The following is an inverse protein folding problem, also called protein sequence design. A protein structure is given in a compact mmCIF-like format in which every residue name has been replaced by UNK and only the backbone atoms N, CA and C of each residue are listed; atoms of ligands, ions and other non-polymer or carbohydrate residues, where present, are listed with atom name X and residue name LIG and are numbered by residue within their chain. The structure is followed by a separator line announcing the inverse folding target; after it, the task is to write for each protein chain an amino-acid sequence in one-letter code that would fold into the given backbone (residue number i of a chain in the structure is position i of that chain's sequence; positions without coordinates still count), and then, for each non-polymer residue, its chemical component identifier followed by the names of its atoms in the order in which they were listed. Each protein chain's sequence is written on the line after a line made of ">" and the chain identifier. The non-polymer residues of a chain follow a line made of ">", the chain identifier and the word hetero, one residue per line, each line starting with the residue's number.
data_IF_494110160215
#
_entry.id   IF_494110160215
#
_cell.length_a   1.000
_cell.length_b   1.000
_cell.length_c   1.000
_cell.angle_alpha   90.00
_cell.angle_beta   90.00
_cell.angle_gamma   90.00
#
_symmetry.space_group_name_H-M   'P 1'
#
loop_
_entity.id
_entity.type
_entity.pdbx_description
1 polymer ?
#
# COMPACT_ATOMS: atom_id res chain seq x y z
N UNK A 1 37.03 -23.12 42.10
CA UNK A 1 36.08 -22.05 41.62
C UNK A 1 35.49 -22.26 39.84
N UNK A 2 35.69 -22.07 38.98
CA UNK A 2 35.50 -21.63 37.63
C UNK A 2 35.01 -23.85 37.04
N UNK A 3 36.34 -24.59 37.48
CA UNK A 3 36.51 -25.54 36.92
C UNK A 3 35.13 -26.77 37.94
N UNK A 4 34.69 -26.14 39.01
CA UNK A 4 33.39 -26.84 39.37
C UNK A 4 32.08 -26.57 38.71
N UNK A 5 32.35 -25.34 38.34
CA UNK A 5 31.08 -24.90 37.82
C UNK A 5 31.38 -25.73 35.95
N UNK A 6 32.31 -25.93 35.88
CA UNK A 6 32.63 -26.68 34.58
C UNK A 6 32.05 -27.82 34.44
N UNK A 7 33.03 -28.69 35.29
CA UNK A 7 32.43 -29.81 35.71
C UNK A 7 31.13 -30.27 36.01
N UNK A 8 29.94 -28.95 36.57
CA UNK A 8 28.68 -29.24 36.91
C UNK A 8 28.22 -29.35 35.10
N UNK A 9 28.24 -28.33 34.80
CA UNK A 9 28.04 -28.07 33.24
C UNK A 9 28.37 -29.42 32.25
N UNK A 10 28.96 -29.97 32.15
CA UNK A 10 30.04 -30.79 31.14
C UNK A 10 29.88 -32.31 31.84
N UNK A 11 30.05 -32.47 33.03
CA UNK A 11 30.06 -34.09 33.16
C UNK A 11 28.50 -34.36 33.79
N UNK A 12 28.12 -33.58 34.41
CA UNK A 12 26.75 -33.85 35.14
C UNK A 12 25.72 -32.92 34.01
N UNK A 13 25.78 -32.91 33.13
CA UNK A 13 24.88 -32.09 32.24
C UNK A 13 23.92 -31.21 32.96
N UNK A 14 24.16 -30.51 33.76
CA UNK A 14 23.22 -29.92 34.94
C UNK A 14 23.29 -28.55 33.59
N UNK A 15 22.03 -27.70 33.63
CA UNK A 15 21.63 -26.44 33.13
C UNK A 15 22.43 -25.23 34.25
N UNK A 16 22.75 -23.99 33.14
CA UNK A 16 23.22 -22.94 33.64
C UNK A 16 22.86 -22.13 35.08
N UNK A 17 21.35 -22.63 34.81
CA UNK A 17 20.24 -22.31 35.83
C UNK A 17 20.67 -23.16 37.21
N UNK A 18 20.67 -24.45 36.93
CA UNK A 18 20.77 -25.38 38.29
C UNK A 18 22.24 -25.46 38.98
N UNK A 19 23.21 -25.23 37.98
CA UNK A 19 24.55 -24.67 38.16
C UNK A 19 24.64 -23.17 39.10
N UNK A 20 23.81 -21.87 38.92
CA UNK A 20 24.07 -21.45 39.79
C UNK A 20 23.54 -21.61 40.70
N UNK A 21 22.17 -21.91 40.81
CA UNK A 21 21.79 -22.50 41.87
C UNK A 21 22.47 -23.33 43.12
N UNK A 22 23.15 -23.95 42.39
CA UNK A 22 23.84 -24.89 43.50
C UNK A 22 25.06 -24.79 43.80
N UNK A 23 25.64 -23.94 43.06
CA UNK A 23 26.69 -22.71 43.64
C UNK A 23 26.45 -21.69 43.94
N UNK A 24 25.01 -21.06 44.35
CA UNK A 24 25.00 -19.97 45.05
C UNK A 24 25.29 -18.35 44.31
N UNK A 25 25.58 -18.60 43.24
CA UNK A 25 25.96 -17.42 42.27
C UNK A 25 25.23 -17.07 41.14
N UNK A 26 24.91 -15.99 40.24
CA UNK A 26 24.18 -15.44 39.17
C UNK A 26 24.39 -16.25 37.81
N UNK A 27 23.66 -16.55 37.46
CA UNK A 27 23.56 -17.31 35.99
C UNK A 27 24.65 -16.57 35.21
N UNK A 28 24.20 -15.27 35.12
CA UNK A 28 25.67 -14.26 34.37
C UNK A 28 26.93 -14.80 34.40
N UNK A 29 27.14 -15.30 36.03
CA UNK A 29 28.62 -14.92 36.24
C UNK A 29 29.12 -16.87 35.67
N UNK A 30 28.22 -17.67 36.14
CA UNK A 30 28.19 -18.74 35.23
C UNK A 30 28.54 -18.96 34.06
N UNK A 31 27.89 -18.32 33.36
CA UNK A 31 27.99 -18.14 31.90
C UNK A 31 29.59 -17.96 31.85
N UNK A 32 29.71 -16.64 32.08
CA UNK A 32 31.00 -16.10 32.28
C UNK A 32 32.29 -17.06 32.52
N UNK A 33 32.23 -17.53 33.06
CA UNK A 33 33.19 -18.61 33.71
C UNK A 33 33.05 -19.71 32.84
N UNK A 34 32.11 -20.38 32.54
CA UNK A 34 32.46 -21.31 31.45
C UNK A 34 32.63 -20.69 30.19
N UNK A 35 32.50 -19.56 29.53
CA UNK A 35 33.16 -19.07 28.58
C UNK A 35 34.72 -18.68 28.94
N UNK A 36 35.03 -18.42 29.83
CA UNK A 36 36.72 -18.21 30.03
C UNK A 36 37.21 -19.86 30.52
N UNK A 37 36.43 -20.86 30.93
CA UNK A 37 37.16 -22.18 31.11
C UNK A 37 37.11 -22.72 29.86
N UNK A 38 36.92 -21.99 28.73
CA UNK A 38 36.63 -22.79 26.92
C UNK A 38 35.56 -23.85 26.71
N UNK A 39 34.39 -23.41 27.77
CA UNK A 39 33.06 -24.28 27.76
C UNK A 39 32.23 -23.59 26.84
N UNK A 40 31.88 -24.15 25.74
CA UNK A 40 30.57 -23.63 24.74
C UNK A 40 29.03 -23.89 25.29
N UNK A 41 28.87 -22.42 25.83
CA UNK A 41 27.16 -22.90 26.62
C UNK A 41 26.36 -23.09 25.54
N UNK A 42 25.29 -23.96 25.27
CA UNK A 42 24.01 -24.11 24.62
C UNK A 42 23.60 -22.96 24.00
N UNK A 43 23.40 -22.40 23.07
CA UNK A 43 22.94 -21.55 22.46
C UNK A 43 20.86 -21.15 23.78
N UNK A 44 20.68 -19.97 23.45
CA UNK A 44 18.88 -19.66 24.27
C UNK A 44 18.09 -20.25 23.43
N UNK A 45 17.51 -21.50 23.99
CA UNK A 45 16.24 -22.02 23.41
C UNK A 45 16.88 -23.70 23.04
N UNK A 46 17.77 -24.19 23.19
CA UNK A 46 18.43 -25.45 22.75
C UNK A 46 17.86 -26.47 24.13
N UNK A 47 16.85 -26.18 24.89
CA UNK A 47 16.37 -26.44 26.16
C UNK A 47 14.92 -27.58 25.25
N UNK A 48 15.54 -28.87 25.86
CA UNK A 48 14.45 -29.69 25.56
C UNK A 48 13.11 -29.49 25.79
N UNK A 49 11.94 -29.02 24.78
CA UNK A 49 10.65 -28.89 25.03
C UNK A 49 10.12 -29.00 26.20
N UNK A 50 9.85 -28.16 27.21
CA UNK A 50 8.80 -28.82 28.30
C UNK A 50 7.69 -29.25 27.55
N UNK A 51 6.86 -30.69 27.86
CA UNK A 51 5.93 -31.12 27.39
C UNK A 51 4.94 -30.62 29.04
N UNK A 52 3.61 -29.94 28.31
CA UNK A 52 2.91 -29.94 29.40
C UNK A 52 2.67 -30.51 30.60
N UNK A 53 2.43 -30.02 31.78
CA UNK A 53 1.85 -30.84 32.63
C UNK A 53 1.28 -30.35 33.45
N UNK A 54 -0.23 -31.45 33.26
CA UNK A 54 -1.20 -31.09 34.14
C UNK A 54 -2.40 -31.60 32.99
N UNK A 55 -4.31 -31.26 33.74
CA UNK A 55 -5.52 -31.88 33.05
C UNK A 55 -5.43 -31.99 31.38
N UNK A 56 -4.35 -30.58 30.66
CA UNK A 56 -4.60 -30.19 29.58
C UNK A 56 -3.18 -31.29 28.61
N UNK A 57 -3.15 -32.45 29.50
CA UNK A 57 -1.85 -32.85 28.82
C UNK A 57 -2.33 -34.45 28.33
N UNK A 58 -3.60 -34.65 29.00
CA UNK A 58 -4.53 -35.85 29.12
C UNK A 58 -5.72 -35.78 27.67
N UNK A 59 -5.58 -34.44 27.18
CA UNK A 59 -6.49 -34.28 25.17
C UNK A 59 -5.93 -34.97 24.64
N UNK A 60 -5.82 -36.30 23.89
CA UNK A 60 -5.13 -36.46 22.41
C UNK A 60 -5.04 -35.37 21.61
N UNK A 61 -4.15 -35.84 20.99
CA UNK A 61 -3.07 -34.11 19.39
C UNK A 61 -4.50 -34.76 18.44
N UNK A 62 -4.87 -36.39 18.32
CA UNK A 62 -5.76 -36.60 17.27
C UNK A 62 -6.88 -35.57 17.44
N UNK A 63 -7.74 -35.32 18.95
CA UNK A 63 -8.86 -34.88 19.21
C UNK A 63 -8.60 -32.86 18.84
N UNK A 64 -7.38 -32.90 19.00
CA UNK A 64 -6.99 -31.08 19.36
C UNK A 64 -7.22 -30.44 17.23
N UNK A 65 -6.60 -32.15 16.46
CA UNK A 65 -6.42 -32.06 15.36
C UNK A 65 -7.79 -32.07 14.68
N UNK A 66 -8.92 -32.84 15.18
CA UNK A 66 -10.34 -32.74 14.73
C UNK A 66 -10.85 -31.31 15.28
N UNK A 67 -11.05 -30.82 16.10
CA UNK A 67 -11.29 -30.07 16.60
C UNK A 67 -10.74 -28.42 15.96
N UNK A 68 -9.44 -28.54 15.39
CA UNK A 68 -9.16 -28.00 14.17
C UNK A 68 -9.90 -27.96 12.92
N UNK A 69 -9.08 -29.00 12.66
CA UNK A 69 -9.39 -29.19 10.99
C UNK A 69 -10.86 -29.26 10.73
N UNK A 70 -11.46 -30.51 11.29
CA UNK A 70 -12.77 -30.79 11.27
C UNK A 70 -13.88 -29.71 11.65
N UNK A 71 -14.09 -29.60 12.72
CA UNK A 71 -14.71 -28.58 13.32
C UNK A 71 -14.10 -27.20 13.21
N UNK A 72 -13.26 -26.02 12.64
CA UNK A 72 -13.16 -25.45 11.91
C UNK A 72 -12.56 -24.38 13.17
N UNK A 73 -12.42 -24.72 14.34
CA UNK A 73 -12.34 -23.95 15.60
C UNK A 73 -10.80 -23.44 15.66
N UNK A 74 -10.93 -21.87 16.03
CA UNK A 74 -9.26 -21.21 16.43
C UNK A 74 -8.96 -22.06 17.55
N UNK A 75 -7.42 -22.06 17.74
CA UNK A 75 -5.96 -22.31 18.69
C UNK A 75 -6.91 -21.44 20.15
N UNK A 76 -7.27 -20.55 19.73
CA UNK A 76 -7.94 -20.02 21.19
C UNK A 76 -9.32 -20.42 21.90
N UNK A 77 -10.23 -20.47 20.82
CA UNK A 77 -11.66 -21.16 21.07
C UNK A 77 -11.37 -22.78 21.60
N UNK A 78 -10.42 -23.55 20.71
CA UNK A 78 -9.70 -24.74 21.48
C UNK A 78 -9.23 -24.59 22.74
N UNK A 79 -8.48 -23.48 23.04
CA UNK A 79 -7.96 -22.93 24.56
C UNK A 79 -9.09 -22.67 25.25
N UNK A 80 -9.97 -21.88 25.36
CA UNK A 80 -11.04 -22.11 26.23
C UNK A 80 -12.13 -22.98 26.53
N UNK A 81 -11.62 -24.31 25.65
CA UNK A 81 -12.65 -25.51 26.05
C UNK A 81 -11.81 -26.64 26.19
N UNK A 82 -10.29 -26.38 26.24
CA UNK A 82 -9.71 -27.53 26.50
C UNK A 82 -8.88 -26.74 27.89
N UNK A 83 -9.07 -25.87 28.33
CA UNK A 83 -8.03 -25.15 29.53
C UNK A 83 -6.50 -25.84 29.20
N UNK A 84 -6.35 -25.80 27.69
CA UNK A 84 -4.87 -25.75 27.11
C UNK A 84 -4.62 -24.45 26.72
N UNK A 85 -3.43 -23.62 27.12
CA UNK A 85 -2.45 -22.64 26.96
C UNK A 85 -3.28 -22.77 24.42
N UNK A 86 -3.68 -21.52 24.29
CA UNK A 86 -3.15 -21.73 22.87
C UNK A 86 -1.98 -21.56 22.27
N UNK A 87 -0.59 -21.01 22.74
CA UNK A 87 0.59 -21.68 22.58
C UNK A 87 0.88 -22.83 22.45
N UNK A 88 0.32 -23.69 23.34
CA UNK A 88 0.90 -25.07 23.62
C UNK A 88 -0.20 -25.69 22.43
N UNK A 89 -1.17 -25.71 22.24
CA UNK A 89 -2.40 -26.29 21.13
C UNK A 89 -1.39 -26.05 20.06
N UNK A 90 -0.91 -25.04 19.58
CA UNK A 90 -0.41 -24.31 17.98
C UNK A 90 0.73 -25.76 18.11
N UNK A 91 2.04 -25.75 19.40
CA UNK A 91 3.25 -26.45 19.31
C UNK A 91 2.68 -27.96 19.11
N UNK A 92 1.79 -28.37 19.85
CA UNK A 92 1.22 -29.72 19.42
C UNK A 92 0.51 -30.18 18.23
N UNK A 93 -0.24 -29.47 17.79
CA UNK A 93 -0.71 -29.16 16.35
C UNK A 93 0.41 -29.40 15.24
N UNK A 94 1.78 -28.67 15.40
CA UNK A 94 2.41 -29.10 14.62
C UNK A 94 3.45 -30.11 14.62
N UNK A 95 3.51 -30.52 15.97
CA UNK A 95 4.09 -31.60 16.26
C UNK A 95 3.41 -33.20 15.90
N UNK A 96 2.33 -33.05 15.96
CA UNK A 96 1.67 -33.70 15.25
C UNK A 96 1.13 -33.86 13.74
N UNK A 97 2.13 -33.40 12.99
CA UNK A 97 2.28 -32.67 11.73
C UNK A 97 0.88 -31.92 11.15
N UNK A 98 0.30 -31.03 11.42
CA UNK A 98 -0.54 -30.00 10.85
C UNK A 98 -0.50 -28.68 11.12
N UNK A 99 -0.23 -28.59 9.59
CA UNK A 99 0.18 -27.17 9.11
C UNK A 99 -0.82 -26.10 9.86
N UNK A 100 -0.41 -25.89 10.70
CA UNK A 100 -1.60 -24.04 11.00
C UNK A 100 -1.89 -22.84 10.21
N UNK A 101 -2.75 -22.68 10.51
CA UNK A 101 -3.46 -21.69 9.59
C UNK A 101 -3.02 -19.92 10.20
N UNK A 102 -2.79 -19.95 8.74
CA UNK A 102 -1.96 -18.55 8.58
C UNK A 102 -2.89 -17.25 9.39
N UNK A 103 -2.11 -16.09 9.91
CA UNK A 103 -3.20 -15.00 10.41
C UNK A 103 -4.12 -14.88 9.10
N UNK A 104 -4.97 -15.62 9.07
CA UNK A 104 -6.64 -15.00 8.09
C UNK A 104 -7.15 -16.02 8.28
N UNK A 105 -8.65 -15.68 8.13
CA UNK A 105 -9.92 -16.94 8.00
C UNK A 105 -9.42 -18.05 6.56
N UNK A 106 -9.85 -19.17 7.46
CA UNK A 106 -9.27 -20.46 6.63
C UNK A 106 -9.32 -20.27 5.62
N UNK A 107 -10.34 -20.44 4.51
CA UNK A 107 -10.37 -20.61 2.53
C UNK A 107 -10.30 -19.50 2.48
N UNK A 108 -10.22 -18.96 0.96
CA UNK A 108 -10.80 -18.02 0.11
C UNK A 108 -12.31 -18.08 0.40
N UNK A 109 -12.91 -18.95 0.60
CA UNK A 109 -14.57 -19.00 0.42
C UNK A 109 -14.97 -18.20 1.82
N UNK A 110 -14.50 -18.80 2.80
CA UNK A 110 -14.79 -18.04 3.70
C UNK A 110 -14.85 -16.64 4.09
N UNK A 111 -14.07 -16.10 2.87
CA UNK A 111 -13.74 -14.43 3.61
C UNK A 111 -15.08 -14.01 2.48
N UNK A 112 -15.47 -12.92 3.59
CA UNK A 112 -16.63 -11.89 3.13
C UNK A 112 -16.19 -11.67 1.78
N UNK A 113 -16.89 -12.11 0.74
CA UNK A 113 -16.69 -11.77 -0.61
C UNK A 113 -18.23 -10.50 -1.50
N UNK A 114 -17.73 -10.16 -2.09
CA UNK A 114 -18.64 -9.25 -2.91
C UNK A 114 -19.38 -10.32 -4.13
N UNK A 115 -21.12 -10.16 -4.19
CA UNK A 115 -21.29 -11.21 -5.44
C UNK A 115 -20.67 -10.14 -6.56
N UNK A 116 -20.03 -11.38 -7.71
CA UNK A 116 -19.44 -10.91 -8.46
C UNK A 116 -20.20 -9.78 -9.51
N UNK A 117 -21.01 -10.13 -9.59
CA UNK A 117 -22.42 -9.38 -10.78
C UNK A 117 -22.51 -7.75 -10.10
N UNK A 118 -22.72 -7.61 -8.72
CA UNK A 118 -22.60 -6.63 -8.05
C UNK A 118 -21.50 -5.50 -8.10
N UNK A 119 -19.99 -6.40 -7.92
CA UNK A 119 -18.82 -6.19 -8.27
C UNK A 119 -18.64 -5.41 -9.12
N UNK A 120 -18.83 -6.26 -10.48
CA UNK A 120 -18.79 -6.29 -12.00
C UNK A 120 -19.24 -4.67 -12.22
N UNK A 121 -20.59 -4.52 -12.08
CA UNK A 121 -20.99 -3.32 -12.33
C UNK A 121 -20.85 -2.03 -11.68
N UNK A 122 -20.29 -2.25 -10.54
CA UNK A 122 -19.59 -1.04 -9.16
C UNK A 122 -18.75 -1.07 -10.15
N UNK A 123 -17.44 -1.69 -9.97
CA UNK A 123 -16.11 -1.32 -10.41
C UNK A 123 -15.64 -1.66 -11.90
N UNK A 124 -16.09 -1.83 -12.61
CA UNK A 124 -16.05 -2.13 -14.10
C UNK A 124 -17.43 -1.05 -14.92
N UNK A 125 -18.22 -1.22 -14.84
CA UNK A 125 -19.27 -0.72 -15.39
C UNK A 125 -19.56 0.90 -15.03
N UNK A 126 -19.76 1.08 -14.05
CA UNK A 126 -20.11 2.22 -13.09
C UNK A 126 -18.86 3.06 -12.91
N UNK A 127 -17.60 2.03 -13.04
CA UNK A 127 -15.98 2.71 -12.94
C UNK A 127 -15.56 3.19 -11.53
N UNK A 128 -16.40 2.90 -10.73
CA UNK A 128 -16.18 3.30 -9.37
C UNK A 128 -14.73 2.72 -8.37
N UNK A 129 -14.03 3.60 -7.67
CA UNK A 129 -12.98 3.28 -6.99
C UNK A 129 -13.35 2.22 -5.59
N UNK A 130 -12.39 1.06 -5.79
CA UNK A 130 -12.96 0.16 -4.81
C UNK A 130 -12.88 0.87 -3.54
N UNK A 131 -12.18 1.63 -2.96
CA UNK A 131 -12.60 2.53 -1.39
C UNK A 131 -14.21 2.51 -1.35
N UNK A 132 -14.87 3.48 -2.55
CA UNK A 132 -16.09 3.87 -2.85
C UNK A 132 -17.16 2.66 -2.79
N UNK A 133 -16.51 1.64 -3.92
CA UNK A 133 -17.39 0.53 -3.86
C UNK A 133 -17.60 0.02 -2.51
N UNK A 134 -16.28 -0.23 -1.29
CA UNK A 134 -16.28 -0.55 -0.20
C UNK A 134 -17.11 0.18 0.83
N UNK A 135 -16.97 1.16 0.53
CA UNK A 135 -18.17 2.47 1.28
C UNK A 135 -19.58 1.45 1.29
N UNK A 136 -19.97 1.82 0.18
CA UNK A 136 -21.27 1.52 -0.54
C UNK A 136 -21.83 0.22 0.28
N UNK A 137 -20.69 -0.56 -0.29
CA UNK A 137 -21.31 -2.56 -0.04
C UNK A 137 -21.18 -2.98 1.72
N UNK A 138 -20.39 -1.60 2.23
CA UNK A 138 -19.82 -2.26 4.27
C UNK A 138 -19.19 -2.64 4.76
N UNK A 139 -17.91 -2.90 3.52
CA UNK A 139 -16.47 -3.89 3.48
C UNK A 139 -15.27 -2.73 2.84
N UNK A 140 -14.03 -3.47 3.60
CA UNK A 140 -12.95 -2.85 3.52
C UNK A 140 -12.37 -2.87 1.75
N UNK A 141 -11.76 -1.63 1.59
CA UNK A 141 -11.11 -1.87 0.32
C UNK A 141 -10.59 -3.32 0.13
N UNK A 142 -10.12 -3.32 1.03
CA UNK A 142 -9.15 -4.93 0.61
C UNK A 142 -9.70 -6.11 -0.04
N UNK A 143 -11.35 -5.98 0.63
CA UNK A 143 -12.06 -7.12 0.13
C UNK A 143 -12.29 -6.94 -1.11
N UNK A 144 -12.66 -5.18 -1.57
CA UNK A 144 -12.98 -5.29 -2.67
C UNK A 144 -11.91 -5.78 -4.14
N UNK A 145 -10.52 -5.15 -3.85
CA UNK A 145 -9.58 -5.35 -4.32
C UNK A 145 -9.42 -7.09 -4.68
N UNK A 146 -9.31 -7.39 -3.38
CA UNK A 146 -9.52 -9.06 -3.09
C UNK A 146 -10.32 -9.83 -4.90
N UNK A 147 -11.82 -9.66 -4.57
CA UNK A 147 -12.75 -10.06 -4.92
C UNK A 147 -12.74 -9.86 -6.21
N UNK A 148 -12.22 -8.64 -6.77
CA UNK A 148 -11.66 -8.47 -8.03
C UNK A 148 -10.98 -9.19 -8.42
N UNK A 149 -9.52 -9.32 -8.39
CA UNK A 149 -8.60 -10.20 -8.31
C UNK A 149 -9.04 -11.61 -8.55
N UNK A 150 -9.94 -11.88 -7.58
CA UNK A 150 -10.59 -13.98 -7.32
C UNK A 150 -11.21 -13.57 -8.56
N UNK A 151 -11.86 -12.97 -9.19
CA UNK A 151 -12.66 -12.62 -10.98
C UNK A 151 -12.34 -12.71 -11.41
N UNK A 152 -10.86 -12.19 -11.39
CA UNK A 152 -10.34 -11.61 -12.42
C UNK A 152 -10.22 -10.45 -13.43
N UNK A 153 -11.33 -9.75 -12.77
CA UNK A 153 -11.35 -8.33 -12.74
C UNK A 153 -9.73 -7.21 -12.85
N UNK A 154 -9.99 -6.62 -14.04
CA UNK A 154 -8.31 -5.60 -14.34
C UNK A 154 -8.26 -4.77 -12.91
N UNK A 155 -7.47 -5.19 -12.04
CA UNK A 155 -6.82 -3.95 -10.66
C UNK A 155 -6.16 -3.40 -11.30
N UNK A 156 -7.09 -1.77 -10.77
CA UNK A 156 -6.70 -0.58 -11.18
C UNK A 156 -5.41 -0.23 -10.17
N UNK A 157 -3.79 -0.13 -10.47
CA UNK A 157 -2.52 0.39 -10.17
C UNK A 157 -3.02 1.53 -9.16
N UNK A 158 -2.72 1.22 -7.61
CA UNK A 158 -3.58 2.28 -6.84
C UNK A 158 -2.39 3.58 -6.92
N UNK A 159 -2.71 4.85 -7.59
CA UNK A 159 -2.69 5.83 -7.05
C UNK A 159 -3.99 6.65 -6.33
N UNK A 160 -3.93 7.97 -5.16
CA UNK A 160 -4.71 8.10 -4.67
C UNK A 160 -5.74 8.47 -5.73
N UNK A 161 -7.00 8.43 -5.55
CA UNK A 161 -7.90 9.07 -6.12
C UNK A 161 -7.67 10.07 -7.39
N UNK A 162 -7.26 10.06 -8.62
CA UNK A 162 -7.26 11.47 -9.17
C UNK A 162 -8.09 12.41 -8.51
N UNK A 163 -7.86 13.36 -8.20
CA UNK A 163 -8.10 14.34 -7.16
C UNK A 163 -8.85 15.08 -8.59
N UNK A 164 -9.89 15.33 -8.45
CA UNK A 164 -11.00 15.19 -9.79
C UNK A 164 -10.27 16.56 -10.31
N UNK A 165 -8.99 16.02 -11.21
CA UNK A 165 -9.14 17.68 -12.23
C UNK A 165 -10.12 18.08 -13.01
N UNK A 166 -9.57 19.18 -13.07
CA UNK A 166 -10.68 19.81 -14.46
C UNK A 166 -10.80 18.20 -15.20
N UNK A 167 -11.66 17.55 -15.92
CA UNK A 167 -11.88 17.19 -17.01
C UNK A 167 -10.78 17.81 -18.25
N UNK A 168 -10.44 16.87 -18.86
CA UNK A 168 -9.11 17.51 -19.93
C UNK A 168 -10.05 18.83 -21.08
N UNK A 169 -11.75 18.12 -21.16
CA UNK A 169 -12.48 19.05 -21.58
C UNK A 169 -12.27 20.47 -20.80
N UNK A 170 -12.81 20.23 -19.90
CA UNK A 170 -12.88 21.49 -18.97
C UNK A 170 -11.87 22.35 -18.67
N UNK A 171 -11.09 21.31 -18.34
CA UNK A 171 -9.38 22.44 -18.86
C UNK A 171 -9.27 23.01 -19.73
N UNK A 172 -9.23 22.24 -21.21
CA UNK A 172 -8.86 22.77 -22.42
C UNK A 172 -10.28 24.22 -22.72
N UNK A 173 -11.26 23.76 -22.02
CA UNK A 173 -12.57 24.98 -22.22
C UNK A 173 -12.13 25.88 -21.62
N UNK A 174 -11.53 26.11 -20.66
CA UNK A 174 -11.02 27.22 -19.70
C UNK A 174 -9.95 27.67 -19.65
N UNK A 175 -8.86 27.01 -20.46
CA UNK A 175 -7.84 27.50 -21.26
C UNK A 175 -7.81 28.70 -22.45
N UNK A 176 -8.92 27.88 -23.08
CA UNK A 176 -9.66 29.19 -24.08
C UNK A 176 -10.00 29.95 -23.88
N UNK A 177 -11.10 30.25 -22.49
CA UNK A 177 -11.93 31.50 -22.15
C UNK A 177 -10.88 32.02 -21.68
N UNK A 178 -9.56 31.55 -20.74
CA UNK A 178 -8.44 32.76 -20.05
C UNK A 178 -8.45 34.15 -20.80
N UNK A 179 -8.35 35.22 -20.69
CA UNK A 179 -7.86 36.28 -21.58
C UNK A 179 -6.76 36.48 -21.72
N UNK A 180 -5.71 35.83 -20.87
CA UNK A 180 -4.18 36.50 -21.41
C UNK A 180 -4.02 35.08 -22.40
N UNK A 181 -4.63 34.37 -22.36
CA UNK A 181 -4.71 33.11 -23.41
C UNK A 181 -5.21 33.15 -24.54
N UNK A 182 -6.25 34.02 -24.49
CA UNK A 182 -7.04 34.53 -25.49
C UNK A 182 -5.75 35.36 -26.72
N UNK A 183 -5.51 36.40 -26.18
CA UNK A 183 -4.80 37.55 -26.30
C UNK A 183 -3.61 37.08 -26.96
N UNK A 184 -2.89 35.96 -26.54
CA UNK A 184 -1.51 35.41 -27.25
C UNK A 184 -2.04 34.73 -28.23
N UNK A 185 -3.35 33.52 -28.12
CA UNK A 185 -3.29 32.87 -29.33
C UNK A 185 -3.89 33.70 -30.54
N UNK A 186 -4.47 34.54 -30.53
CA UNK A 186 -4.96 35.61 -31.37
C UNK A 186 -3.64 36.60 -32.20
N UNK A 187 -2.50 36.90 -31.28
CA UNK A 187 -1.67 37.74 -31.51
C UNK A 187 -0.76 37.05 -32.70
N UNK A 188 -0.95 35.70 -32.05
CA UNK A 188 0.40 34.70 -32.89
C UNK A 188 -0.40 33.57 -34.04
N UNK A 189 -1.88 34.37 -33.77
CA UNK A 189 -2.76 33.92 -35.16
C UNK A 189 -3.15 32.23 -35.03
N UNK A 190 -2.72 31.59 -33.39
CA UNK A 190 -3.29 30.10 -33.33
C UNK A 190 -4.45 30.11 -33.03
N UNK A 191 -5.15 28.95 -33.84
CA UNK A 191 -6.37 28.43 -34.53
C UNK A 191 -6.70 27.89 -32.85
N UNK A 192 -8.43 27.87 -32.68
CA UNK A 192 -8.69 27.63 -31.14
C UNK A 192 -9.08 25.98 -31.91
N UNK A 193 -8.90 24.88 -30.87
CA UNK A 193 -9.03 23.87 -31.45
C UNK A 193 -9.81 23.11 -30.36
N UNK A 194 -11.45 22.99 -30.44
CA UNK A 194 -12.18 22.46 -29.90
C UNK A 194 -11.73 20.81 -29.12
N UNK A 195 -12.13 21.46 -27.39
CA UNK A 195 -11.76 19.82 -27.02
C UNK A 195 -12.58 18.69 -27.12
N UNK A 196 -11.83 17.40 -26.97
CA UNK A 196 -13.04 15.95 -27.29
C UNK A 196 -11.91 15.38 -28.41
N UNK A 197 -11.56 14.18 -28.03
CA UNK A 197 -11.38 13.22 -28.75
C UNK A 197 -9.58 13.01 -28.37
N UNK A 198 -8.74 12.40 -28.79
CA UNK A 198 -6.93 12.29 -28.69
C UNK A 198 -6.33 13.62 -29.16
N UNK A 199 -5.17 13.88 -28.64
CA UNK A 199 -4.62 14.93 -29.43
C UNK A 199 -4.16 14.73 -30.79
N UNK A 200 -3.70 13.65 -31.05
CA UNK A 200 -3.80 13.30 -32.54
C UNK A 200 -4.97 13.90 -33.87
N UNK A 201 -6.40 13.64 -33.13
CA UNK A 201 -7.39 13.99 -33.92
C UNK A 201 -7.46 15.53 -33.99
N UNK A 202 -7.13 16.21 -32.93
CA UNK A 202 -7.47 17.50 -32.29
C UNK A 202 -6.50 18.59 -32.87
N UNK A 203 -5.04 17.91 -33.42
CA UNK A 203 -3.80 18.13 -34.29
C UNK A 203 -2.95 17.45 -34.84
N UNK A 204 -3.81 16.59 -36.20
CA UNK A 204 -2.84 15.78 -36.90
C UNK A 204 -1.68 16.10 -37.66
N UNK A 205 -1.57 17.84 -37.08
CA UNK A 205 -0.27 18.38 -37.20
C UNK A 205 -0.11 19.44 -36.70
N UNK A 206 0.84 19.02 -35.32
CA UNK A 206 1.20 19.97 -34.10
C UNK A 206 1.55 21.62 -34.64
N UNK A 207 0.64 22.63 -33.58
CA UNK A 207 1.28 23.87 -34.29
C UNK A 207 2.50 24.49 -34.46
N UNK A 208 3.07 24.83 -35.58
CA UNK A 208 4.90 25.55 -34.99
C UNK A 208 4.81 26.53 -33.93
N UNK A 209 5.64 25.55 -33.23
CA UNK A 209 5.63 26.56 -31.51
C UNK A 209 6.94 27.01 -31.57
N UNK A 210 7.68 28.59 -32.03
CA UNK A 210 8.49 29.31 -31.46
C UNK A 210 9.19 29.48 -30.10
N UNK A 211 10.36 29.62 -29.88
CA UNK A 211 10.50 29.76 -28.62
C UNK A 211 9.97 30.72 -27.61
N UNK A 212 10.22 32.05 -28.65
CA UNK A 212 9.36 33.37 -27.84
C UNK A 212 7.85 33.26 -27.81
N UNK A 213 6.91 32.48 -28.54
CA UNK A 213 5.94 31.78 -28.19
C UNK A 213 5.81 31.16 -27.22
N UNK A 214 6.45 30.07 -27.22
CA UNK A 214 6.49 28.58 -26.06
C UNK A 214 6.83 29.56 -24.98
N UNK A 215 7.68 30.73 -24.36
CA UNK A 215 8.08 31.75 -23.42
C UNK A 215 6.81 32.39 -22.80
N UNK A 216 6.22 33.14 -23.63
CA UNK A 216 4.58 33.87 -23.54
C UNK A 216 3.75 33.05 -23.07
N UNK A 217 3.42 31.95 -23.78
CA UNK A 217 2.73 30.89 -22.93
C UNK A 217 3.26 30.69 -21.14
N UNK A 218 4.00 30.43 -21.35
CA UNK A 218 4.59 29.40 -19.99
C UNK A 218 4.45 30.97 -19.21
N UNK A 219 5.22 32.00 -19.30
CA UNK A 219 5.78 32.82 -18.07
C UNK A 219 4.57 33.54 -18.38
N UNK A 220 3.94 34.53 -19.45
CA UNK A 220 2.79 35.84 -19.54
C UNK A 220 1.70 35.24 -18.62
N UNK A 221 1.13 34.26 -19.82
CA UNK A 221 -0.09 33.32 -19.49
C UNK A 221 -0.09 32.53 -18.30
N UNK A 222 0.89 31.70 -17.75
CA UNK A 222 1.29 31.37 -16.73
C UNK A 222 0.88 29.64 -16.43
N UNK A 223 0.66 29.23 -17.72
CA UNK A 223 -0.23 28.07 -18.64
C UNK A 223 1.19 26.97 -18.46
N UNK A 224 0.79 25.64 -18.02
CA UNK A 224 2.00 24.36 -17.64
C UNK A 224 2.37 24.33 -18.85
N UNK A 225 3.41 23.43 -19.37
CA UNK A 225 3.92 22.94 -20.24
C UNK A 225 2.59 22.05 -21.16
N UNK A 226 2.03 21.10 -19.98
CA UNK A 226 1.37 20.05 -20.82
C UNK A 226 0.01 20.81 -21.11
N UNK A 227 -0.60 21.91 -20.50
CA UNK A 227 -1.41 22.97 -21.02
C UNK A 227 -0.66 23.40 -22.63
N UNK A 228 0.13 23.79 -22.36
CA UNK A 228 0.61 24.04 -24.09
C UNK A 228 0.76 22.88 -24.95
N UNK A 229 0.97 21.76 -24.88
CA UNK A 229 0.97 20.56 -25.25
C UNK A 229 -1.21 20.60 -25.82
N UNK A 230 -1.91 20.64 -24.84
CA UNK A 230 -2.97 20.38 -25.07
C UNK A 230 -3.85 21.48 -26.21
N UNK A 231 -3.27 22.93 -26.16
CA UNK A 231 -3.69 23.92 -26.98
C UNK A 231 -2.35 23.75 -28.67
N UNK A 232 -1.29 23.12 -28.51
CA UNK A 232 -0.68 23.53 -29.74
C UNK A 232 -0.51 22.20 -30.61
N UNK A 233 -0.94 20.71 -29.75
CA UNK A 233 -0.53 19.37 -29.82
C UNK A 233 1.11 19.09 -29.99
N UNK A 234 1.70 20.45 -29.31
CA UNK A 234 3.40 20.25 -29.56
C UNK A 234 3.77 18.94 -28.28
N UNK A 235 4.61 17.76 -28.55
CA UNK A 235 4.60 17.07 -27.12
C UNK A 235 5.21 17.62 -26.22
N UNK A 236 4.59 17.53 -25.12
CA UNK A 236 5.33 18.49 -24.00
C UNK A 236 6.50 18.64 -23.70
N UNK A 237 8.07 17.33 -24.11
CA UNK A 237 9.01 17.40 -24.28
C UNK A 237 9.86 18.30 -24.87
N UNK A 238 8.99 18.40 -26.39
CA UNK A 238 9.15 19.37 -27.25
C UNK A 238 9.39 21.12 -26.31
N UNK A 239 8.39 21.09 -25.85
CA UNK A 239 8.34 22.50 -25.64
C UNK A 239 8.91 22.66 -24.03
N UNK A 240 9.39 21.84 -23.36
CA UNK A 240 10.29 22.18 -22.29
C UNK A 240 11.41 22.21 -23.16
N UNK A 241 12.29 21.41 -24.25
CA UNK A 241 13.04 21.78 -24.92
C UNK A 241 13.13 23.16 -25.53
N UNK A 242 12.30 23.94 -26.33
CA UNK A 242 12.06 24.75 -26.64
C UNK A 242 12.26 26.07 -25.17
N UNK A 243 11.34 25.99 -24.10
CA UNK A 243 11.63 26.40 -22.99
C UNK A 243 13.04 26.88 -22.57
N UNK A 244 13.41 25.81 -22.21
CA UNK A 244 15.04 25.24 -22.23
C UNK A 244 16.20 26.36 -23.19
N UNK A 245 15.64 25.96 -24.57
CA UNK A 245 16.60 26.98 -25.55
C UNK A 245 16.29 28.57 -25.83
N UNK A 246 15.22 29.15 -25.01
CA UNK A 246 14.42 30.13 -24.31
C UNK A 246 15.46 31.18 -23.01
N UNK A 247 16.39 29.92 -22.38
CA UNK A 247 16.56 30.53 -21.30
C UNK A 247 15.60 30.30 -19.83
N UNK A 248 14.49 30.08 -20.11
CA UNK A 248 13.24 29.97 -19.21
C UNK A 248 13.20 28.75 -18.56
N UNK A 249 13.12 29.40 -17.25
CA UNK A 249 13.59 28.34 -15.66
C UNK A 249 12.52 27.73 -15.32
N UNK A 250 12.43 26.18 -15.57
CA UNK A 250 10.86 25.59 -15.54
C UNK A 250 10.30 25.12 -14.41
N UNK A 251 9.26 25.55 -14.00
CA UNK A 251 8.72 24.84 -12.34
C UNK A 251 8.84 23.61 -11.96
N UNK A 252 9.31 23.56 -11.06
CA UNK A 252 9.63 22.44 -9.77
C UNK A 252 8.51 21.54 -10.45
N UNK A 253 8.59 19.78 -10.12
CA UNK A 253 7.72 18.88 -10.42
C UNK A 253 6.55 19.18 -9.40
N UNK A 254 5.46 18.91 -9.90
CA UNK A 254 4.11 19.23 -8.93
C UNK A 254 4.04 20.97 -8.90
N UNK A 255 4.43 21.77 -8.77
CA UNK A 255 4.16 23.06 -9.03
C UNK A 255 2.89 23.33 -9.91
N UNK A 256 1.88 23.96 -8.98
CA UNK A 256 0.52 24.18 -10.18
C UNK A 256 1.30 25.75 -10.67
N UNK A 257 0.69 25.39 -12.00
CA UNK A 257 0.87 26.54 -12.69
C UNK A 257 -0.11 27.84 -12.55
N UNK A 258 0.42 29.17 -12.77
CA UNK A 258 -0.14 30.14 -12.13
C UNK A 258 -1.96 30.16 -12.75
N UNK A 259 -1.85 29.66 -14.11
CA UNK A 259 -3.38 29.64 -14.78
C UNK A 259 -4.48 28.81 -14.08
N UNK A 260 -4.18 27.55 -13.36
CA UNK A 260 -4.70 26.36 -12.48
C UNK A 260 -4.59 27.33 -11.15
N UNK A 261 -4.12 28.37 -10.46
CA UNK A 261 -4.38 29.02 -9.92
C UNK A 261 -5.66 30.05 -9.52
N UNK A 262 -5.53 31.08 -10.90
CA UNK A 262 -6.39 31.55 -11.30
C UNK A 262 -8.04 31.03 -11.39
N UNK A 263 -8.11 30.03 -12.04
CA UNK A 263 -8.82 29.98 -12.89
C UNK A 263 -9.77 28.83 -11.33
N UNK A 264 -9.42 28.07 -10.49
CA UNK A 264 -9.64 27.63 -9.08
C UNK A 264 -10.68 28.42 -8.36
N UNK A 265 -9.67 29.94 -8.13
CA UNK A 265 -10.10 31.07 -7.31
C UNK A 265 -11.69 31.55 -8.31
N UNK A 266 -11.45 31.93 -9.02
CA UNK A 266 -12.83 32.16 -10.07
C UNK A 266 -13.76 31.03 -9.93
N UNK A 267 -13.40 30.08 -10.02
CA UNK A 267 -14.79 28.72 -10.04
C UNK A 267 -15.41 28.84 -8.28
N UNK A 268 -14.19 28.84 -7.33
CA UNK A 268 -15.03 29.23 -6.00
C UNK A 268 -15.83 30.41 -5.56
N UNK A 269 -15.62 31.56 -6.27
CA UNK A 269 -16.14 32.78 -6.51
C UNK A 269 -17.72 32.67 -6.95
N UNK A 270 -17.43 31.93 -8.63
CA UNK A 270 -18.84 31.49 -9.30
C UNK A 270 -19.76 30.90 -8.26
N UNK A 271 -19.16 29.68 -7.62
CA UNK A 271 -19.87 28.78 -6.67
C UNK A 271 -20.86 29.54 -5.35
N UNK A 272 -19.86 29.95 -4.76
CA UNK A 272 -20.36 31.41 -3.93
C UNK A 272 -21.22 32.76 -4.08
N UNK A 273 -21.56 33.00 -5.51
CA UNK A 273 -22.52 33.62 -6.10
C UNK A 273 -23.82 32.82 -6.48
N UNK A 274 -23.89 31.93 -6.79
CA UNK A 274 -24.89 31.32 -7.15
C UNK A 274 -25.62 30.05 -6.13
N UNK A 275 -24.95 30.26 -4.77
CA UNK A 275 -25.68 30.18 -3.54
C UNK A 275 -26.57 31.55 -2.72
N UNK A 276 -26.12 32.23 -3.55
CA UNK A 276 -27.11 33.53 -2.13
C UNK A 276 -28.19 33.76 -3.85
#
# INVERSE_FOLDING_TARGET
>A
MPERAAHLYTCQGLSTYRVAATVGISRQRVTRMLHRAGVSVKPKGSGRRRLPRGAGARVPDPLLADLYLRYRLTCAQISELTQIPARTIQDRLRAYGVQLRTRGRYNREDRLAIEPDILTDMYLHAGLPSGEVGRILGVSRRVVLRTAHDEGLPVRMGGPAPSHGPTEIELITALYADPDVQHVLTRHGLPVVPAGGPIWQRFPVPVQLGPDLAQELYESCGIGVHHIELLTGQPADSVRKLLHAAGVVLRPAGGRSPFLRRWRTSQTMVQLAQEV
#
